data_IF_994941464779
#
_entry.id   IF_994941464779
#
_cell.length_a   1.000
_cell.length_b   1.000
_cell.length_c   1.000
_cell.angle_alpha   90.00
_cell.angle_beta   90.00
_cell.angle_gamma   90.00
#
_symmetry.space_group_name_H-M   'P 1'
#
loop_
_entity.id
_entity.type
_entity.pdbx_description
1 polymer ?
#
# COMPACT_ATOMS: atom_id res chain seq x y z
N UNK A 1 -11.40 -1.58 -26.98
CA UNK A 1 -11.82 0.22 -26.01
C UNK A 1 -11.39 -0.39 -24.90
N UNK A 2 -12.31 -1.10 -24.22
CA UNK A 2 -12.88 -1.27 -22.67
C UNK A 2 -11.18 -1.91 -22.43
N UNK A 3 -9.97 -2.75 -22.60
CA UNK A 3 -8.96 -3.50 -22.47
C UNK A 3 -8.46 -1.93 -21.89
N UNK A 4 -7.81 -1.12 -22.61
CA UNK A 4 -6.76 0.00 -22.80
C UNK A 4 -7.52 1.05 -20.95
N UNK A 5 -8.78 1.11 -21.19
CA UNK A 5 -9.21 1.75 -20.38
C UNK A 5 -9.06 0.51 -18.93
N UNK A 6 -9.07 0.12 -18.94
CA UNK A 6 -8.68 -0.88 -17.30
C UNK A 6 -7.30 -1.12 -17.60
N UNK A 7 -6.62 -1.18 -18.16
CA UNK A 7 -5.37 -0.94 -18.23
C UNK A 7 -4.46 0.01 -17.49
N UNK A 8 -4.82 1.31 -18.44
CA UNK A 8 -4.48 2.56 -17.55
C UNK A 8 -5.24 2.79 -15.91
N UNK A 9 -6.43 2.48 -15.88
CA UNK A 9 -7.14 2.51 -14.37
C UNK A 9 -5.57 1.94 -13.75
N UNK A 10 -5.49 0.80 -14.14
CA UNK A 10 -5.14 -0.56 -12.90
C UNK A 10 -3.32 -0.01 -12.86
N UNK A 11 -3.06 0.86 -13.67
CA UNK A 11 -1.31 1.40 -13.66
C UNK A 11 -1.44 2.53 -12.65
N UNK A 12 -2.56 3.41 -12.95
CA UNK A 12 -2.78 4.43 -12.24
C UNK A 12 -3.24 3.94 -10.87
N UNK A 13 -4.21 3.38 -10.31
CA UNK A 13 -4.37 3.06 -9.32
C UNK A 13 -3.05 2.39 -8.60
N UNK A 14 -2.21 1.25 -8.82
CA UNK A 14 -0.33 0.38 -8.95
C UNK A 14 0.32 1.37 -8.29
N UNK A 15 0.18 2.80 -9.09
CA UNK A 15 1.17 4.10 -8.73
C UNK A 15 0.94 4.85 -7.74
N UNK A 16 -0.78 4.94 -7.10
CA UNK A 16 -1.07 5.49 -6.32
C UNK A 16 -0.88 4.77 -5.07
N UNK A 17 -1.34 3.85 -5.33
CA UNK A 17 -0.74 3.01 -3.98
C UNK A 17 0.76 2.59 -3.35
N UNK A 18 0.96 2.66 -4.14
CA UNK A 18 2.98 2.71 -4.50
C UNK A 18 3.11 4.51 -3.84
N UNK A 19 3.23 5.05 -4.34
CA UNK A 19 2.84 6.97 -3.33
C UNK A 19 2.43 6.69 -2.02
N UNK A 20 1.48 5.88 -1.51
CA UNK A 20 1.47 5.54 -0.53
C UNK A 20 1.87 4.99 0.63
N UNK A 21 1.97 3.83 0.09
CA UNK A 21 3.43 2.57 0.78
C UNK A 21 4.53 3.26 1.23
N UNK A 22 5.13 4.46 0.30
CA UNK A 22 6.45 5.32 0.11
C UNK A 22 5.96 6.40 1.08
N UNK A 23 4.77 6.67 1.66
CA UNK A 23 4.80 7.83 2.17
C UNK A 23 4.19 7.40 3.69
N UNK A 24 3.81 6.00 3.63
CA UNK A 24 4.09 5.72 5.10
C UNK A 24 4.96 5.17 5.39
N UNK A 25 6.32 4.64 4.80
CA UNK A 25 7.50 4.40 5.15
C UNK A 25 7.47 3.05 5.23
N UNK A 26 7.04 2.20 4.31
CA UNK A 26 7.28 0.84 4.40
C UNK A 26 7.98 0.43 2.90
N UNK A 27 8.79 -0.82 2.63
CA UNK A 27 9.40 -0.52 1.62
C UNK A 27 8.98 -1.53 0.21
N UNK A 28 8.54 -0.97 -0.75
CA UNK A 28 8.39 -1.32 -1.76
C UNK A 28 7.67 -3.00 -1.85
N UNK A 29 8.29 -3.61 -1.49
CA UNK A 29 7.95 -5.29 -1.28
C UNK A 29 6.52 -5.73 -0.61
N UNK A 30 5.62 -4.39 -0.02
CA UNK A 30 4.55 -4.26 -0.07
C UNK A 30 3.10 -4.28 -1.73
N UNK A 31 4.20 -3.78 -2.07
CA UNK A 31 3.51 -3.31 -3.46
C UNK A 31 3.29 -4.70 -4.24
N UNK A 32 4.04 -5.63 -3.92
CA UNK A 32 4.43 -6.58 -4.67
C UNK A 32 3.17 -7.76 -3.88
N UNK A 33 2.47 -7.34 -3.24
CA UNK A 33 1.13 -8.25 -2.75
C UNK A 33 0.41 -7.79 -3.11
N UNK A 34 -0.08 -7.09 -4.12
CA UNK A 34 -1.03 -6.58 -5.17
C UNK A 34 -0.58 -7.58 -6.04
N UNK A 35 0.65 -8.13 -6.48
CA UNK A 35 0.58 -9.35 -7.53
C UNK A 35 -0.14 -10.27 -7.21
N UNK A 36 0.00 -10.63 -6.08
CA UNK A 36 -0.51 -11.45 -5.30
C UNK A 36 -1.87 -11.49 -5.45
N UNK A 37 -2.77 -10.35 -5.46
CA UNK A 37 -3.61 -9.60 -6.01
C UNK A 37 -4.05 -10.32 -7.53
N UNK A 38 -3.48 -10.69 -8.14
CA UNK A 38 -4.00 -11.26 -9.19
C UNK A 38 -4.29 -12.40 -9.46
N UNK A 39 -3.96 -12.83 -8.33
CA UNK A 39 -5.31 -14.38 -8.39
C UNK A 39 -6.69 -13.95 -7.49
N UNK A 40 -7.42 -14.38 -9.11
CA UNK A 40 -8.85 -14.22 -8.71
C UNK A 40 -10.21 -14.30 -7.41
N UNK A 41 -9.32 -15.82 -7.16
CA UNK A 41 -9.78 -15.94 -5.77
C UNK A 41 -8.98 -15.48 -4.38
N UNK A 42 -8.00 -15.39 -4.13
CA UNK A 42 -7.57 -14.91 -3.10
C UNK A 42 -6.48 -13.57 -3.18
N UNK A 43 -6.75 -12.78 -4.10
CA UNK A 43 -6.08 -11.48 -4.17
C UNK A 43 -7.16 -10.58 -3.75
N UNK A 44 -8.55 -10.70 -3.88
CA UNK A 44 -9.27 -9.66 -3.57
C UNK A 44 -9.74 -9.91 -1.43
N UNK A 45 -9.45 -11.38 -1.51
CA UNK A 45 -9.12 -11.36 -0.18
C UNK A 45 -7.79 -11.03 0.74
N UNK A 46 -6.97 -10.67 0.57
CA UNK A 46 -5.61 -10.02 0.59
C UNK A 46 -5.51 -9.13 0.60
N UNK A 47 -6.33 -8.29 -0.40
CA UNK A 47 -6.33 -6.97 -0.36
C UNK A 47 -7.01 -5.91 0.85
N UNK A 48 -8.37 -7.07 0.98
CA UNK A 48 -9.40 -6.79 2.18
C UNK A 48 -8.66 -6.96 3.16
N UNK A 49 -7.62 -7.89 3.48
CA UNK A 49 -6.70 -7.90 4.85
C UNK A 49 -5.66 -6.62 4.67
N UNK A 50 -5.16 -6.37 3.91
CA UNK A 50 -4.27 -5.36 3.61
C UNK A 50 -4.70 -3.73 4.18
N UNK A 51 -6.18 -3.64 3.63
CA UNK A 51 -7.09 -2.72 3.27
C UNK A 51 -6.80 -2.64 5.44
N UNK A 52 -7.80 -3.28 5.92
CA UNK A 52 -7.87 -3.30 6.97
C UNK A 52 -6.47 -3.50 8.03
N UNK A 53 -5.33 -4.01 7.90
CA UNK A 53 -4.22 -3.94 8.00
C UNK A 53 -3.82 -2.31 8.23
N UNK A 54 -3.65 -1.78 7.28
CA UNK A 54 -3.28 -0.73 6.50
C UNK A 54 -3.83 0.53 7.61
N UNK A 55 -5.14 0.53 7.67
CA UNK A 55 -6.01 1.33 8.13
C UNK A 55 -5.95 1.40 10.06
N UNK A 56 -5.35 -0.15 10.49
CA UNK A 56 -4.93 -0.07 11.99
C UNK A 56 -3.19 -0.21 12.17
N UNK A 57 -2.98 -0.65 11.42
CA UNK A 57 -1.09 -0.51 11.65
C UNK A 57 -0.39 0.84 11.55
N UNK A 58 0.53 0.70 12.87
CA UNK A 58 1.49 2.06 13.10
C UNK A 58 1.87 2.16 11.82
N UNK A 59 1.96 3.41 11.17
CA UNK A 59 2.65 3.71 9.79
C UNK A 59 3.94 4.13 10.65
N UNK A 60 4.83 3.66 10.26
CA UNK A 60 6.29 4.06 10.60
C UNK A 60 7.09 5.86 9.80
N UNK A 61 6.23 6.10 9.20
CA UNK A 61 6.37 7.70 8.81
C UNK A 61 5.66 8.68 10.07
N UNK A 62 4.68 7.95 10.95
CA UNK A 62 4.49 8.69 12.17
C UNK A 62 5.16 8.39 13.48
N UNK A 63 5.88 7.36 13.54
CA UNK A 63 7.00 7.01 14.27
C UNK A 63 8.61 8.20 14.36
N UNK A 64 8.99 8.47 13.14
CA UNK A 64 9.64 9.58 13.12
C UNK A 64 9.24 10.72 13.28
N UNK A 65 7.89 11.27 13.21
CA UNK A 65 7.63 12.78 13.87
C UNK A 65 7.46 12.61 15.62
N UNK A 66 7.97 11.70 16.59
CA UNK A 66 8.13 11.73 18.19
C UNK A 66 9.36 11.71 18.40
N UNK A 67 9.95 12.82 17.51
CA UNK A 67 11.11 13.52 18.63
C UNK A 67 10.66 13.38 19.96
N UNK A 68 10.83 12.90 21.07
CA UNK A 68 10.34 13.25 22.57
C UNK A 68 11.56 13.65 22.35
N UNK A 69 12.01 14.45 23.10
CA UNK A 69 12.95 15.70 23.26
C UNK A 69 13.87 14.77 24.08
N UNK A 70 15.59 15.04 23.48
CA UNK A 70 16.90 14.68 24.02
C UNK A 70 16.72 14.97 25.56
N UNK A 71 16.14 13.94 26.81
CA UNK A 71 16.68 14.29 28.05
C UNK A 71 17.92 13.92 28.24
N UNK A 72 18.59 14.55 28.12
CA UNK A 72 20.22 15.00 28.86
C UNK A 72 20.10 14.65 29.94
#
# INVERSE_FOLDING_TARGET
MFAIVGLVILIFSLYCWWRIFSKAGYPGALALIFLAGIVPLIGPCICLGLFIWFAFAQWPVLKGGGQAPMKS
#
